data_IF_956466930795
#
_entry.id   IF_956466930795
#
_cell.length_a   1.000
_cell.length_b   1.000
_cell.length_c   1.000
_cell.angle_alpha   90.00
_cell.angle_beta   90.00
_cell.angle_gamma   90.00
#
_symmetry.space_group_name_H-M   'P 1'
#
loop_
_entity.id
_entity.type
_entity.pdbx_description
1 polymer ?
#
# COMPACT_ATOMS: atom_id res chain seq x y z
N UNK A 1 14.55 4.15 1.11
CA UNK A 1 13.01 4.13 2.40
C UNK A 1 12.09 4.23 1.22
N UNK A 2 11.73 3.03 1.49
CA UNK A 2 10.31 2.46 0.55
C UNK A 2 9.44 3.31 0.56
N UNK A 3 7.89 3.14 -0.24
CA UNK A 3 6.55 4.09 0.05
C UNK A 3 6.15 3.77 1.06
N UNK A 4 6.04 2.68 1.66
CA UNK A 4 5.13 1.80 2.41
C UNK A 4 6.21 2.73 3.78
N UNK A 5 7.56 2.79 3.81
CA UNK A 5 8.51 3.25 5.09
C UNK A 5 8.21 4.72 5.61
N UNK A 6 8.17 5.91 4.47
CA UNK A 6 7.95 7.18 4.56
C UNK A 6 6.31 7.12 4.64
N UNK A 7 5.04 6.28 4.44
CA UNK A 7 4.32 6.51 4.75
C UNK A 7 3.63 6.23 6.16
N UNK A 8 4.47 4.80 6.69
CA UNK A 8 4.43 4.85 7.73
C UNK A 8 5.12 5.88 9.13
N UNK A 9 6.21 6.84 8.89
CA UNK A 9 7.15 7.67 9.21
C UNK A 9 6.08 8.97 9.43
N UNK A 10 4.63 9.17 7.91
CA UNK A 10 4.42 10.39 7.64
C UNK A 10 3.40 10.44 9.26
N UNK A 11 2.49 8.25 9.23
CA UNK A 11 1.62 8.58 10.14
C UNK A 11 1.71 8.43 11.86
N UNK A 12 2.87 7.62 11.73
CA UNK A 12 3.45 7.33 12.96
C UNK A 12 5.00 7.62 13.21
N UNK A 13 5.11 8.64 13.53
CA UNK A 13 6.60 9.57 13.06
C UNK A 13 7.77 9.01 14.50
N UNK A 14 8.46 8.62 14.34
CA UNK A 14 9.36 7.92 15.41
C UNK A 14 9.63 9.04 16.43
N UNK A 15 9.43 8.76 17.67
CA UNK A 15 9.50 10.43 18.62
C UNK A 15 11.06 9.87 19.40
N UNK A 16 11.51 10.96 19.74
CA UNK A 16 12.69 10.75 21.21
C UNK A 16 13.16 12.05 21.89
N UNK A 17 13.62 11.47 22.97
CA UNK A 17 13.61 12.17 23.72
C UNK A 17 14.20 13.46 23.51
N UNK A 18 13.87 14.76 24.31
CA UNK A 18 14.33 16.53 23.57
C UNK A 18 15.68 15.67 24.32
N UNK A 19 16.36 16.36 22.76
CA UNK A 19 17.99 16.68 22.89
C UNK A 19 18.66 15.25 22.88
N UNK A 20 17.88 14.11 22.88
CA UNK A 20 19.00 13.04 22.47
C UNK A 20 18.54 12.16 21.38
N UNK A 21 19.61 11.26 21.24
CA UNK A 21 18.54 9.88 20.23
C UNK A 21 18.10 8.47 20.50
N UNK A 22 17.53 9.13 21.73
CA UNK A 22 16.92 8.11 22.49
C UNK A 22 15.65 7.54 22.13
N UNK A 23 15.00 6.77 21.64
CA UNK A 23 13.97 6.52 20.97
C UNK A 23 12.84 6.92 22.04
N UNK A 24 11.58 7.35 22.12
CA UNK A 24 10.76 7.04 23.69
C UNK A 24 9.93 5.77 23.37
N UNK A 25 9.97 4.95 24.36
CA UNK A 25 9.99 3.89 24.07
C UNK A 25 7.93 3.70 25.39
N UNK A 26 6.83 3.15 24.47
CA UNK A 26 5.68 3.11 25.19
C UNK A 26 5.62 1.55 25.54
N UNK A 27 5.14 1.35 26.65
CA UNK A 27 4.64 0.16 27.00
C UNK A 27 3.03 -0.39 26.28
N UNK A 28 2.85 -1.28 26.15
CA UNK A 28 1.98 -1.80 24.58
C UNK A 28 1.54 -3.14 25.43
N UNK A 29 0.17 -3.59 25.91
CA UNK A 29 -0.40 -4.94 26.45
C UNK A 29 -0.85 -5.69 24.90
N UNK A 30 -1.48 -6.80 25.30
CA UNK A 30 -2.43 -7.30 24.09
C UNK A 30 -3.36 -6.95 23.88
N UNK A 31 -4.50 -5.71 24.46
CA UNK A 31 -5.47 -5.05 23.89
C UNK A 31 -5.20 -4.00 23.18
N UNK A 32 -3.71 -3.39 23.21
CA UNK A 32 -3.41 -2.54 22.66
C UNK A 32 -3.06 -3.00 21.06
N UNK A 33 -2.54 -3.86 20.66
CA UNK A 33 -2.36 -4.60 19.78
C UNK A 33 -3.23 -4.97 19.00
N UNK A 34 -3.74 -5.47 19.68
CA UNK A 34 -5.64 -6.09 18.67
C UNK A 34 -6.18 -4.88 18.35
N UNK A 35 -6.11 -3.46 18.69
CA UNK A 35 -7.29 -2.60 18.92
C UNK A 35 -5.67 -1.75 17.41
N UNK A 36 -4.66 -1.77 17.67
CA UNK A 36 -3.75 -1.47 16.45
C UNK A 36 -4.27 -2.35 15.19
N UNK A 37 -4.57 -3.91 15.19
CA UNK A 37 -4.45 -4.79 14.43
C UNK A 37 -6.23 -3.87 13.83
N UNK A 38 -7.04 -4.46 14.22
CA UNK A 38 -8.34 -4.02 13.81
C UNK A 38 -8.39 -2.10 13.39
N UNK A 39 -7.77 -1.04 13.77
CA UNK A 39 -7.86 0.17 13.16
C UNK A 39 -6.94 0.13 11.90
N UNK A 40 -6.06 -0.57 11.59
CA UNK A 40 -4.94 -1.16 10.17
C UNK A 40 -5.51 -1.41 9.42
N UNK A 41 -6.75 -2.52 9.82
CA UNK A 41 -7.51 -3.29 8.71
C UNK A 41 -8.89 -2.63 8.52
N UNK A 42 -9.08 -1.61 9.26
CA UNK A 42 -10.51 -0.60 9.22
C UNK A 42 -9.73 0.64 8.26
N UNK A 43 -8.32 0.84 8.13
CA UNK A 43 -8.00 1.95 7.54
C UNK A 43 -8.45 1.92 5.78
N UNK A 44 -7.61 2.51 5.39
CA UNK A 44 -8.19 2.93 3.60
C UNK A 44 -6.54 2.43 3.29
N UNK A 45 -6.77 1.60 1.91
CA UNK A 45 -5.21 0.98 1.41
C UNK A 45 -4.24 1.99 1.58
N UNK A 46 -3.06 1.47 1.94
CA UNK A 46 -1.95 2.57 1.58
C UNK A 46 -1.38 2.79 0.34
N UNK A 47 -0.81 3.65 -0.19
CA UNK A 47 -0.55 4.04 -1.66
C UNK A 47 0.35 3.14 -2.30
N UNK A 48 1.38 2.54 -1.13
CA UNK A 48 1.78 1.85 -1.16
C UNK A 48 1.48 0.56 -2.11
N UNK A 49 -0.02 -0.26 -1.37
CA UNK A 49 -0.46 -1.11 -1.34
C UNK A 49 -1.51 -0.94 -2.59
N UNK A 50 -1.72 0.31 -3.10
CA UNK A 50 -2.57 0.90 -4.09
C UNK A 50 -1.86 0.55 -5.17
N UNK A 51 -0.75 0.88 -5.87
CA UNK A 51 0.60 1.04 -6.51
C UNK A 51 0.76 -0.43 -7.00
N UNK A 52 0.67 -0.92 -5.78
CA UNK A 52 1.39 -2.96 -6.00
C UNK A 52 0.33 -3.56 -7.33
N UNK A 53 -0.92 -3.36 -6.52
CA UNK A 53 -2.49 -4.06 -7.20
C UNK A 53 -2.06 -3.03 -8.40
N UNK A 54 -2.21 -1.65 -8.44
CA UNK A 54 -2.26 -1.25 -10.11
C UNK A 54 -1.12 -1.79 -10.63
N UNK A 55 -0.05 -2.06 -10.94
CA UNK A 55 1.18 -2.51 -10.89
C UNK A 55 0.56 -3.69 -11.32
N UNK A 56 0.43 -5.02 -10.89
CA UNK A 56 -0.16 -6.28 -11.08
C UNK A 56 -1.82 -6.20 -12.00
N UNK A 57 -2.68 -5.16 -11.97
CA UNK A 57 -3.55 -5.48 -13.11
C UNK A 57 -3.55 -4.43 -14.34
N UNK A 58 -2.52 -3.75 -14.36
CA UNK A 58 -1.84 -3.72 -15.56
C UNK A 58 -1.21 -4.20 -16.06
N UNK A 59 -0.33 -5.27 -15.49
CA UNK A 59 0.10 -6.44 -15.98
C UNK A 59 -0.51 -7.94 -16.56
N UNK A 60 -2.01 -7.97 -15.85
CA UNK A 60 -2.82 -8.57 -16.23
C UNK A 60 -3.65 -8.55 -17.41
N UNK A 61 -3.57 -7.09 -17.21
CA UNK A 61 -4.89 -6.91 -18.88
C UNK A 61 -3.77 -6.70 -20.01
N UNK A 62 -2.81 -7.08 -20.27
CA UNK A 62 -1.55 -7.11 -21.16
C UNK A 62 -1.33 -8.39 -21.12
N UNK A 63 -1.44 -9.14 -20.41
CA UNK A 63 -1.09 -10.68 -20.19
C UNK A 63 -1.90 -11.61 -21.79
N UNK A 64 -3.18 -11.46 -21.97
CA UNK A 64 -3.58 -11.84 -23.26
C UNK A 64 -2.96 -11.48 -24.46
N UNK A 65 -2.74 -10.48 -24.30
CA UNK A 65 -2.32 -10.03 -25.80
C UNK A 65 -0.37 -10.33 -25.98
N UNK A 66 0.24 -11.16 -25.24
CA UNK A 66 1.48 -11.88 -25.11
C UNK A 66 1.44 -13.15 -25.65
N UNK A 67 2.35 -13.63 -26.50
CA UNK A 67 1.98 -15.44 -27.04
C UNK A 67 3.35 -15.56 -26.85
N UNK A 68 4.31 -15.13 -26.44
CA UNK A 68 5.36 -15.43 -25.39
C UNK A 68 5.94 -15.05 -23.88
N UNK A 69 7.01 -15.23 -23.50
CA UNK A 69 7.40 -14.51 -21.79
C UNK A 69 6.95 -13.49 -21.67
N UNK A 70 5.94 -13.34 -21.06
CA UNK A 70 5.40 -11.90 -20.44
C UNK A 70 6.35 -11.14 -19.98
N UNK A 71 6.94 -10.25 -20.01
CA UNK A 71 7.83 -8.82 -19.07
C UNK A 71 7.19 -8.53 -18.13
N UNK A 72 8.39 -8.13 -17.14
CA UNK A 72 7.90 -7.68 -15.65
C UNK A 72 6.75 -7.07 -15.82
N UNK A 73 6.33 -7.12 -14.36
CA UNK A 73 5.38 -6.06 -13.75
C UNK A 73 5.63 -4.52 -14.13
N UNK A 74 6.95 -4.18 -13.93
CA UNK A 74 8.08 -2.85 -14.03
C UNK A 74 7.94 -2.46 -15.12
N UNK A 75 7.85 -3.61 -16.28
CA UNK A 75 8.09 -3.09 -17.41
C UNK A 75 6.97 -2.24 -18.19
N UNK A 76 5.62 -2.37 -18.07
CA UNK A 76 4.76 -2.19 -18.46
C UNK A 76 4.45 -0.72 -17.55
N UNK A 77 4.75 -0.79 -16.53
CA UNK A 77 4.27 0.28 -15.38
C UNK A 77 5.76 1.57 -16.09
N UNK A 78 6.73 1.67 -16.18
CA UNK A 78 7.53 2.40 -16.43
C UNK A 78 7.41 3.01 -17.58
N UNK A 79 6.75 1.90 -18.91
CA UNK A 79 6.31 2.36 -20.04
C UNK A 79 5.06 3.39 -20.05
N UNK A 80 4.35 3.39 -19.46
CA UNK A 80 2.99 3.71 -19.10
C UNK A 80 2.92 5.09 -19.19
N UNK A 81 2.27 5.53 -20.10
CA UNK A 81 1.69 6.98 -19.52
C UNK A 81 1.32 7.52 -18.28
N UNK A 82 1.24 8.72 -17.40
CA UNK A 82 0.72 9.11 -16.17
C UNK A 82 -0.57 8.93 -16.30
N UNK A 83 -1.08 9.32 -17.16
CA UNK A 83 -2.89 9.52 -17.07
C UNK A 83 -3.24 7.86 -17.53
N UNK A 84 -2.42 6.75 -17.88
CA UNK A 84 -2.87 5.80 -17.67
C UNK A 84 -2.46 4.92 -16.57
N UNK A 85 -1.07 5.29 -15.76
CA UNK A 85 -1.08 5.34 -14.43
C UNK A 85 -2.33 5.36 -13.20
N UNK A 86 -3.46 6.45 -13.69
CA UNK A 86 -3.78 7.11 -12.70
C UNK A 86 -4.82 6.44 -12.85
N UNK A 87 -5.29 6.34 -13.77
CA UNK A 87 -6.65 4.93 -13.71
C UNK A 87 -6.81 3.82 -13.00
N UNK A 88 -5.31 2.90 -13.22
CA UNK A 88 -4.86 2.17 -12.61
C UNK A 88 -4.96 2.04 -11.25
N UNK A 89 -4.19 3.23 -10.74
CA UNK A 89 -4.37 3.38 -8.97
C UNK A 89 -5.56 3.49 -8.65
N UNK A 90 -7.07 4.40 -9.58
CA UNK A 90 -8.01 4.79 -8.59
C UNK A 90 -8.61 3.34 -8.85
N UNK A 91 -8.46 2.61 -9.60
CA UNK A 91 -9.74 1.24 -10.01
C UNK A 91 -9.14 0.44 -8.95
N UNK A 92 -7.23 0.08 -8.37
CA UNK A 92 -7.15 -0.50 -7.43
C UNK A 92 -7.76 0.27 -6.35
N UNK A 93 -7.18 1.10 -6.11
CA UNK A 93 -8.23 1.21 -5.15
C UNK A 93 -9.35 1.50 -4.46
N UNK A 94 -10.42 1.79 -5.60
CA UNK A 94 -11.84 1.63 -5.38
C UNK A 94 -12.04 -0.38 -4.66
N UNK A 95 -11.27 -1.37 -5.62
CA UNK A 95 -11.38 -2.60 -5.47
C UNK A 95 -10.70 -2.92 -4.05
N UNK A 96 -9.71 -2.47 -3.42
CA UNK A 96 -9.26 -2.57 -2.52
C UNK A 96 -9.84 -2.21 -1.41
N UNK A 97 -10.66 -1.18 -1.15
CA UNK A 97 -11.64 -0.38 -0.20
C UNK A 97 -12.91 -1.73 -0.74
N UNK A 98 -13.47 -1.52 -1.27
CA UNK A 98 -14.57 -2.64 -1.52
C UNK A 98 -14.06 -3.88 -0.57
N UNK A 99 -13.16 -4.53 -1.43
CA UNK A 99 -12.90 -6.04 -0.45
C UNK A 99 -12.76 -5.78 1.04
N UNK A 100 -12.33 -4.99 1.50
CA UNK A 100 -11.83 -4.76 2.79
C UNK A 100 -13.29 -4.39 3.84
N UNK A 101 -14.07 -3.33 2.85
CA UNK A 101 -15.58 -3.69 2.92
C UNK A 101 -16.16 -5.02 3.30
N UNK A 102 -16.34 -5.53 2.51
CA UNK A 102 -16.69 -6.61 2.54
C UNK A 102 -16.54 -8.13 3.49
N UNK A 103 -15.00 -8.20 3.64
CA UNK A 103 -14.28 -8.49 4.72
C UNK A 103 -14.43 -8.70 6.21
N UNK A 104 -14.79 -7.48 6.62
CA UNK A 104 -15.56 -6.42 7.80
C UNK A 104 -17.25 -6.78 8.05
N UNK A 105 -17.69 -6.85 7.03
CA UNK A 105 -19.42 -7.50 7.14
C UNK A 105 -19.82 -8.69 7.21
#
# INVERSE_FOLDING_TARGET
MSIADDEAEKVYPTRYWSGTRVKEQFSCDTDDLQEAYLRGRNAPPADAEVEAVARKLMWWDMAPAWEDVMPSEDCFWTLAEPEIRANYIRDAREMLEIARKAANE
#
